data_IF_623813893275
#
_entry.id   IF_623813893275
#
_cell.length_a   1.000
_cell.length_b   1.000
_cell.length_c   1.000
_cell.angle_alpha   90.00
_cell.angle_beta   90.00
_cell.angle_gamma   90.00
#
_symmetry.space_group_name_H-M   'P 1'
#
loop_
_entity.id
_entity.type
_entity.pdbx_description
1 polymer ?
#
# COMPACT_ATOMS: atom_id res chain seq x y z
N UNK A 1 11.00 -14.59 3.54
CA UNK A 1 9.91 -14.76 1.90
C UNK A 1 8.69 -14.46 2.31
N UNK A 2 8.42 -14.15 3.89
CA UNK A 2 6.67 -14.05 4.82
C UNK A 2 6.76 -12.47 4.18
N UNK A 3 7.44 -12.09 4.54
CA UNK A 3 7.30 -10.41 4.92
C UNK A 3 7.01 -9.64 3.36
N UNK A 4 8.30 -10.49 2.11
CA UNK A 4 8.13 -9.99 0.98
C UNK A 4 6.62 -10.72 0.38
N UNK A 5 6.46 -11.46 0.95
CA UNK A 5 4.80 -11.64 0.32
C UNK A 5 3.65 -10.50 1.16
N UNK A 6 3.97 -10.10 2.34
CA UNK A 6 3.11 -9.32 2.69
C UNK A 6 3.10 -7.69 1.96
N UNK A 7 4.15 -7.21 1.56
CA UNK A 7 5.36 -6.35 1.02
C UNK A 7 4.86 -6.51 -0.55
N UNK A 8 4.58 -7.21 -1.44
CA UNK A 8 3.79 -7.78 -2.32
C UNK A 8 2.79 -7.08 -2.17
N UNK A 9 1.43 -8.03 -1.67
CA UNK A 9 0.22 -7.64 -1.50
C UNK A 9 -0.08 -5.94 -1.09
N UNK A 10 0.28 -5.24 -0.37
CA UNK A 10 0.51 -4.09 -0.03
C UNK A 10 0.48 -3.29 -1.42
N UNK A 11 1.82 -3.13 -2.24
CA UNK A 11 2.39 -2.60 -3.30
C UNK A 11 1.34 -2.80 -4.81
N UNK A 12 0.81 -4.34 -4.77
CA UNK A 12 -0.32 -4.21 -5.66
C UNK A 12 -1.35 -3.92 -5.81
N UNK A 13 -1.99 -4.37 -4.14
CA UNK A 13 -3.63 -3.33 -3.79
C UNK A 13 -3.47 -2.09 -4.16
N UNK A 14 -2.47 -1.14 -3.60
CA UNK A 14 -2.61 0.24 -3.92
C UNK A 14 -2.27 0.92 -5.37
N UNK A 15 -1.75 -0.06 -5.94
CA UNK A 15 -1.07 0.32 -7.04
C UNK A 15 -2.42 0.14 -8.57
N UNK A 16 -2.74 -0.95 -8.35
CA UNK A 16 -3.81 -1.62 -9.18
C UNK A 16 -5.30 -0.72 -9.36
N UNK A 17 -5.27 -0.39 -10.82
CA UNK A 17 -6.60 0.47 -11.46
C UNK A 17 -7.92 -0.08 -11.29
N UNK A 18 -8.83 0.43 -10.15
CA UNK A 18 -10.14 -0.29 -10.55
C UNK A 18 -10.96 -0.68 -11.80
N UNK A 19 -10.08 0.32 -12.99
CA UNK A 19 -10.85 0.12 -14.18
C UNK A 19 -10.69 -1.26 -14.94
N UNK A 20 -9.46 -1.16 -14.71
CA UNK A 20 -8.78 -2.71 -14.94
C UNK A 20 -9.10 -3.75 -13.92
N UNK A 21 -9.80 -4.16 -13.04
CA UNK A 21 -10.44 -5.02 -12.37
C UNK A 21 -11.48 -5.02 -13.04
N UNK A 22 -12.48 -4.18 -13.49
CA UNK A 22 -13.64 -4.22 -13.76
C UNK A 22 -13.56 -4.88 -15.39
N UNK A 23 -12.61 -4.59 -15.99
CA UNK A 23 -12.73 -5.13 -17.13
C UNK A 23 -12.21 -6.78 -16.98
N UNK A 24 -11.01 -6.86 -16.20
CA UNK A 24 -11.08 -7.93 -15.86
C UNK A 24 -12.24 -9.66 -15.47
N UNK A 25 -13.06 -8.59 -14.66
CA UNK A 25 -14.34 -9.50 -13.92
C UNK A 25 -15.05 -9.46 -15.30
N UNK A 26 -15.60 -8.59 -16.57
CA UNK A 26 -16.31 -8.99 -17.16
C UNK A 26 -15.52 -10.10 -18.40
N UNK A 27 -14.00 -10.06 -18.43
CA UNK A 27 -13.13 -11.16 -18.95
C UNK A 27 -13.68 -12.61 -18.45
N UNK A 28 -14.70 -12.93 -17.07
CA UNK A 28 -14.81 -13.57 -16.28
C UNK A 28 -13.93 -14.27 -15.64
N UNK A 29 -12.99 -13.34 -15.04
CA UNK A 29 -11.79 -13.77 -13.91
C UNK A 29 -12.33 -13.31 -12.52
N UNK A 30 -12.66 -14.28 -11.85
CA UNK A 30 -13.26 -14.63 -10.37
C UNK A 30 -12.46 -14.08 -9.59
N UNK A 31 -11.15 -13.71 -9.64
CA UNK A 31 -10.20 -13.70 -8.55
C UNK A 31 -10.46 -11.79 -8.72
N UNK A 32 -10.50 -11.23 -9.82
CA UNK A 32 -10.86 -9.46 -10.06
C UNK A 32 -11.27 -9.46 -9.09
N UNK A 33 -13.10 -10.15 -8.70
CA UNK A 33 -14.07 -9.43 -8.21
C UNK A 33 -12.76 -9.46 -6.47
N UNK A 34 -12.83 -10.59 -6.29
CA UNK A 34 -11.81 -10.74 -4.64
C UNK A 34 -11.33 -9.52 -4.24
N UNK A 35 -10.27 -9.32 -5.33
CA UNK A 35 -9.03 -8.00 -5.27
C UNK A 35 -9.78 -6.50 -5.30
N UNK A 36 -11.14 -6.59 -5.89
CA UNK A 36 -11.60 -5.18 -6.60
C UNK A 36 -12.39 -4.89 -5.16
N UNK A 37 -13.02 -5.80 -4.18
CA UNK A 37 -13.73 -5.85 -2.74
C UNK A 37 -12.71 -5.20 -2.11
N UNK A 38 -11.27 -6.08 -2.39
CA UNK A 38 -10.44 -5.55 -0.97
C UNK A 38 -9.70 -4.01 -1.40
N UNK A 39 -9.75 -3.34 -2.42
CA UNK A 39 -10.22 -2.60 -2.86
C UNK A 39 -10.47 -1.13 -2.17
N UNK A 40 -12.03 -1.88 -2.12
CA UNK A 40 -13.10 -0.95 -1.29
C UNK A 40 -12.64 -0.95 -0.23
N UNK A 41 -12.41 -1.77 0.70
CA UNK A 41 -12.01 -1.87 1.73
C UNK A 41 -10.39 -1.50 2.32
N UNK A 42 -9.40 -0.99 1.32
CA UNK A 42 -7.47 -0.83 1.16
C UNK A 42 -7.60 -0.60 2.68
N UNK A 43 -7.99 0.40 3.11
CA UNK A 43 -7.30 0.76 4.52
C UNK A 43 -7.16 -0.17 5.68
N UNK A 44 -8.29 -1.15 5.29
CA UNK A 44 -8.45 -2.45 6.79
C UNK A 44 -7.36 -3.59 5.68
N UNK A 45 -6.83 -4.27 4.62
CA UNK A 45 -6.18 -4.60 3.93
C UNK A 45 -4.64 -3.89 3.96
N UNK A 46 -4.37 -3.41 4.42
CA UNK A 46 -3.60 -2.47 4.44
C UNK A 46 -2.71 -2.15 6.01
N UNK A 47 -3.79 -2.19 6.81
CA UNK A 47 -3.72 -2.60 7.97
C UNK A 47 -3.38 -3.90 8.33
N UNK A 48 -4.06 -4.58 7.42
CA UNK A 48 -3.43 -6.22 7.83
C UNK A 48 -1.96 -6.62 7.16
N UNK A 49 -1.62 -5.99 5.82
CA UNK A 49 -0.39 -6.29 5.45
C UNK A 49 0.76 -5.74 6.23
N UNK A 50 0.04 -4.74 6.81
CA UNK A 50 1.24 -3.88 7.92
C UNK A 50 1.35 -4.76 9.26
N UNK A 51 0.22 -5.24 9.44
CA UNK A 51 0.48 -6.40 10.75
C UNK A 51 1.62 -7.55 10.25
N UNK A 52 1.16 -8.11 9.27
CA UNK A 52 2.26 -9.24 8.68
C UNK A 52 3.39 -8.66 8.65
N UNK A 53 3.94 -7.65 8.08
CA UNK A 53 4.77 -7.32 7.99
C UNK A 53 5.77 -7.00 9.25
N UNK A 54 4.89 -6.28 10.63
CA UNK A 54 5.28 -6.51 11.51
C UNK A 54 5.73 -7.79 12.07
N UNK A 55 4.94 -8.73 12.20
CA UNK A 55 4.82 -9.47 12.49
C UNK A 55 6.61 -10.95 11.96
N UNK A 56 6.79 -10.89 10.63
CA UNK A 56 7.31 -11.10 10.02
C UNK A 56 8.61 -10.41 10.28
N UNK A 57 8.93 -9.16 10.64
CA UNK A 57 10.13 -8.81 10.95
C UNK A 57 10.27 -8.74 12.25
N UNK A 58 9.24 -9.07 13.32
CA UNK A 58 10.00 -9.32 14.49
C UNK A 58 10.79 -11.26 15.00
N UNK A 59 9.58 -11.51 13.97
CA UNK A 59 10.13 -12.93 14.33
C UNK A 59 12.03 -13.43 13.51
N UNK A 60 11.64 -12.56 12.17
CA UNK A 60 13.33 -13.14 11.90
C UNK A 60 14.23 -12.00 12.99
N UNK A 61 13.94 -10.73 13.72
CA UNK A 61 14.68 -10.32 14.46
C UNK A 61 14.86 -11.49 15.51
N UNK A 62 13.99 -12.09 16.40
CA UNK A 62 14.00 -12.90 17.18
C UNK A 62 14.76 -14.12 17.17
N UNK A 63 14.09 -14.86 15.92
CA UNK A 63 15.15 -16.29 15.45
C UNK A 63 16.38 -16.13 14.54
N UNK A 64 16.53 -14.82 13.87
CA UNK A 64 17.93 -14.26 12.82
C UNK A 64 18.86 -14.20 13.50
N UNK A 65 18.96 -13.18 14.47
CA UNK A 65 19.97 -13.15 15.35
C UNK A 65 20.35 -14.20 16.50
N UNK A 66 20.07 -15.00 16.68
CA UNK A 66 20.87 -16.12 17.51
C UNK A 66 21.06 -16.66 16.48
N UNK A 67 20.95 -17.14 15.41
CA UNK A 67 21.17 -18.03 14.19
C UNK A 67 22.27 -17.59 13.61
N UNK A 68 22.43 -16.25 12.90
CA UNK A 68 23.68 -15.41 12.72
C UNK A 68 24.90 -15.15 13.63
N UNK A 69 24.71 -14.88 14.79
CA UNK A 69 25.62 -15.31 16.02
C UNK A 69 26.60 -16.49 15.88
N UNK A 70 25.66 -17.57 15.89
CA UNK A 70 25.92 -18.82 16.17
C UNK A 70 26.71 -19.46 14.92
N UNK A 71 25.94 -19.10 13.69
CA UNK A 71 27.01 -19.06 12.19
C UNK A 71 28.19 -18.59 12.32
N UNK A 72 28.18 -17.27 13.00
CA UNK A 72 29.23 -16.61 12.97
C UNK A 72 30.47 -17.10 13.33
N UNK A 73 29.79 -17.72 14.85
CA UNK A 73 31.14 -17.91 15.62
C UNK A 73 31.37 -19.73 15.02
N UNK A 74 30.42 -20.46 14.24
CA UNK A 74 31.07 -21.41 13.36
C UNK A 74 32.47 -21.33 12.45
N UNK A 75 31.78 -20.11 11.87
CA UNK A 75 33.04 -19.87 10.97
C UNK A 75 34.03 -19.41 11.44
N UNK A 76 34.55 -18.26 11.91
CA UNK A 76 35.96 -17.61 12.62
C UNK A 76 36.23 -18.16 13.65
N UNK A 77 35.00 -19.41 14.47
CA UNK A 77 35.89 -19.54 16.15
C UNK A 77 35.51 -18.63 16.88
N UNK A 78 35.28 -19.90 17.78
CA UNK A 78 34.69 -18.89 19.31
C UNK A 78 36.17 -18.18 19.65
N UNK A 79 36.98 -18.56 20.04
CA UNK A 79 38.41 -17.97 20.69
C UNK A 79 38.41 -16.66 20.32
N UNK A 80 38.22 -16.10 18.97
CA UNK A 80 38.23 -14.46 18.86
C UNK A 80 37.05 -13.84 19.57
N UNK A 81 36.11 -14.37 20.39
CA UNK A 81 34.61 -13.84 20.37
C UNK A 81 34.91 -13.04 22.28
N UNK A 82 36.39 -13.40 22.81
CA UNK A 82 36.80 -13.56 23.80
C UNK A 82 36.47 -11.74 24.27
N UNK A 83 37.34 -10.62 24.09
CA UNK A 83 37.61 -9.18 23.74
C UNK A 83 36.22 -8.90 23.59
N UNK A 84 35.93 -7.98 24.77
CA UNK A 84 34.48 -6.92 24.35
C UNK A 84 34.51 -6.67 23.04
N UNK A 85 35.53 -5.83 22.56
CA UNK A 85 35.43 -5.29 21.05
C UNK A 85 34.99 -6.11 19.99
N UNK A 86 35.88 -7.02 20.20
CA UNK A 86 34.83 -8.13 19.04
C UNK A 86 33.63 -8.59 19.27
N UNK A 87 32.88 -8.71 20.63
CA UNK A 87 31.82 -9.08 20.74
C UNK A 87 30.59 -8.23 20.12
N UNK A 88 31.04 -6.73 20.72
CA UNK A 88 30.57 -5.75 19.98
C UNK A 88 30.50 -5.70 18.60
N UNK A 89 31.40 -5.91 18.00
CA UNK A 89 31.72 -5.84 16.37
C UNK A 89 30.83 -6.83 15.98
N UNK A 90 30.79 -8.53 15.91
CA UNK A 90 29.70 -9.41 15.86
C UNK A 90 28.49 -9.19 15.65
N UNK A 91 27.84 -8.40 17.43
CA UNK A 91 26.58 -7.74 17.23
C UNK A 91 26.54 -7.39 15.91
N UNK A 92 27.20 -5.93 16.01
CA UNK A 92 26.55 -5.01 14.89
C UNK A 92 27.05 -5.47 13.47
N UNK A 93 27.63 -6.11 13.09
CA UNK A 93 27.57 -7.05 12.17
C UNK A 93 26.67 -7.92 11.67
N UNK A 94 26.36 -8.86 12.62
CA UNK A 94 24.98 -9.62 12.93
C UNK A 94 23.89 -8.45 12.55
N UNK A 95 23.41 -7.74 12.75
CA UNK A 95 22.43 -6.62 12.76
C UNK A 95 22.62 -6.04 11.29
N UNK A 96 24.00 -5.82 11.41
CA UNK A 96 23.92 -4.89 9.49
C UNK A 96 23.31 -5.83 8.58
N UNK A 97 24.00 -7.61 8.42
CA UNK A 97 23.66 -8.31 7.50
C UNK A 97 22.00 -8.78 7.04
N UNK A 98 21.75 -8.76 8.84
CA UNK A 98 20.46 -9.02 8.89
C UNK A 98 19.33 -8.00 8.18
N UNK A 99 19.77 -6.83 8.79
CA UNK A 99 19.35 -5.46 8.35
C UNK A 99 19.27 -5.77 6.29
N UNK A 100 20.31 -5.71 6.22
CA UNK A 100 20.88 -6.24 4.44
C UNK A 100 20.05 -6.73 3.82
N UNK A 101 20.04 -8.25 4.04
CA UNK A 101 19.09 -9.06 3.77
C UNK A 101 17.26 -8.70 3.78
N UNK A 102 17.19 -8.39 4.94
CA UNK A 102 15.72 -8.60 5.35
C UNK A 102 15.27 -6.89 4.45
N UNK A 103 15.66 -5.59 4.48
CA UNK A 103 15.77 -4.90 2.96
C UNK A 103 15.64 -4.58 1.68
N UNK A 104 16.76 -5.46 1.55
CA UNK A 104 17.03 -6.13 -0.26
C UNK A 104 15.82 -6.75 -0.36
N UNK A 105 15.96 -8.40 0.42
CA UNK A 105 15.25 -9.38 -0.02
C UNK A 105 13.24 -9.64 0.23
N UNK A 106 13.11 -9.08 1.58
CA UNK A 106 12.28 -8.87 2.18
C UNK A 106 11.34 -7.14 1.95
N UNK A 107 11.80 -6.38 1.46
CA UNK A 107 10.97 -5.59 1.15
C UNK A 107 11.67 -4.99 -0.46
N UNK A 108 12.82 -4.08 -0.94
CA UNK A 108 12.74 -4.00 -2.34
C UNK A 108 12.97 -4.73 -3.60
N UNK A 109 13.53 -5.93 -3.39
CA UNK A 109 12.82 -6.84 -4.38
C UNK A 109 11.42 -6.92 -4.53
N UNK A 110 11.03 -8.09 -3.54
CA UNK A 110 9.52 -7.30 -3.64
C UNK A 110 8.46 -6.43 -4.13
N UNK A 111 8.76 -5.59 -3.48
CA UNK A 111 8.05 -4.20 -4.01
C UNK A 111 8.33 -3.89 -5.25
N UNK A 112 9.82 -3.71 -6.00
CA UNK A 112 10.13 -3.88 -7.91
C UNK A 112 9.62 -4.75 -8.46
N UNK A 113 9.23 -6.45 -7.57
CA UNK A 113 8.14 -7.09 -8.34
C UNK A 113 7.14 -6.63 -8.21
N UNK A 114 6.55 -6.38 -7.27
CA UNK A 114 4.45 -5.86 -7.54
C UNK A 114 4.66 -4.85 -8.21
N UNK A 115 5.50 -4.13 -8.22
CA UNK A 115 5.09 -2.76 -9.32
C UNK A 115 5.54 -3.13 -10.87
N UNK A 116 6.28 -3.97 -10.62
CA UNK A 116 6.46 -4.38 -12.22
C UNK A 116 5.71 -5.57 -12.92
N UNK A 117 4.62 -6.20 -11.97
CA UNK A 117 3.43 -7.20 -12.34
C UNK A 117 1.94 -7.31 -11.33
N UNK A 118 2.11 -5.76 -11.54
CA UNK A 118 0.40 -5.35 -10.59
C UNK A 118 -0.35 -6.72 -10.73
N UNK A 119 -1.02 -6.60 -11.71
CA UNK A 119 -2.18 -7.72 -12.03
C UNK A 119 -1.77 -8.67 -11.71
N UNK A 120 -0.94 -9.09 -11.77
CA UNK A 120 -0.01 -10.85 -11.79
C UNK A 120 -0.16 -10.54 -10.20
N UNK A 121 0.36 -10.24 -9.24
CA UNK A 121 1.02 -10.26 -8.22
C UNK A 121 -0.44 -10.46 -7.53
N UNK A 122 -1.49 -8.89 -7.47
CA UNK A 122 -2.77 -8.77 -6.58
C UNK A 122 -3.49 -10.00 -6.77
N UNK A 123 -3.70 -10.95 -8.25
CA UNK A 123 -4.65 -11.87 -8.17
C UNK A 123 -4.18 -13.31 -7.31
N UNK A 124 -2.77 -13.21 -7.11
CA UNK A 124 -1.85 -14.75 -6.94
C UNK A 124 -1.97 -14.40 -5.27
N UNK A 125 -1.86 -12.62 -4.54
CA UNK A 125 -1.87 -12.69 -3.02
C UNK A 125 -3.21 -12.59 -2.44
N UNK A 126 -4.69 -12.29 -3.22
CA UNK A 126 -5.46 -12.08 -2.89
C UNK A 126 -6.10 -12.98 -2.05
N UNK A 127 -6.44 -14.57 -2.70
CA UNK A 127 -6.57 -15.57 -1.52
C UNK A 127 -6.25 -15.98 -0.31
N UNK A 128 -4.84 -15.65 -0.14
CA UNK A 128 -3.98 -15.89 1.40
C UNK A 128 -3.67 -15.00 1.77
N UNK A 129 -3.79 -13.52 1.19
CA UNK A 129 -4.01 -12.31 2.14
C UNK A 129 -5.50 -12.25 3.05
N UNK A 130 -6.72 -12.61 2.24
CA UNK A 130 -8.05 -12.70 2.80
C UNK A 130 -8.40 -13.89 3.79
N UNK A 131 -7.31 -14.65 3.63
CA UNK A 131 -7.19 -15.81 4.94
C UNK A 131 -6.70 -14.84 5.63
N UNK A 132 -5.21 -14.47 5.73
CA UNK A 132 -4.73 -13.61 7.10
C UNK A 132 -5.52 -12.75 7.72
N UNK A 133 -6.40 -12.14 6.36
CA UNK A 133 -7.28 -10.98 6.92
C UNK A 133 -8.10 -11.62 8.08
N UNK A 134 -8.62 -12.25 7.33
CA UNK A 134 -10.35 -13.03 8.43
C UNK A 134 -9.26 -14.05 9.72
N UNK A 135 -8.39 -14.12 9.83
CA UNK A 135 -7.60 -15.01 10.87
C UNK A 135 -7.56 -13.63 11.99
N UNK A 136 -6.68 -12.52 11.48
CA UNK A 136 -6.34 -11.47 11.92
C UNK A 136 -7.37 -10.34 12.24
N UNK A 137 -8.33 -10.70 11.86
CA UNK A 137 -9.63 -9.66 12.07
C UNK A 137 -10.06 -8.74 13.37
N UNK A 138 -9.90 -9.64 14.43
CA UNK A 138 -10.07 -9.59 15.89
C UNK A 138 -8.69 -8.27 16.06
N UNK A 139 -7.89 -8.62 15.66
CA UNK A 139 -6.34 -7.47 16.40
C UNK A 139 -6.50 -6.17 15.18
N UNK A 140 -7.35 -6.55 14.06
CA UNK A 140 -6.88 -5.46 13.01
C UNK A 140 -8.48 -4.59 13.46
N UNK A 141 -9.16 -4.90 13.61
CA UNK A 141 -10.47 -3.73 14.79
C UNK A 141 -9.85 -3.55 15.62
N UNK A 142 -9.03 -4.44 16.83
CA UNK A 142 -8.46 -3.77 18.15
C UNK A 142 -7.32 -2.20 17.78
N UNK A 143 -6.47 -2.86 16.67
CA UNK A 143 -5.23 -1.73 16.36
C UNK A 143 -6.25 -0.20 15.71
N UNK A 144 -7.06 -0.55 14.58
CA UNK A 144 -7.80 0.53 14.35
C UNK A 144 -8.37 1.35 15.22
N UNK A 145 -9.08 0.69 16.30
CA UNK A 145 -9.81 1.50 17.53
C UNK A 145 -9.03 2.60 18.42
N UNK A 146 -8.11 1.39 18.59
CA UNK A 146 -6.78 2.69 19.41
C UNK A 146 -6.01 3.19 18.69
N UNK A 147 -5.90 3.02 17.67
CA UNK A 147 -5.35 4.14 16.39
C UNK A 147 -6.39 5.29 16.49
N UNK A 148 -7.50 5.18 16.21
CA UNK A 148 -8.47 6.36 16.22
C UNK A 148 -8.64 7.13 17.52
N UNK A 149 -8.66 6.32 18.57
CA UNK A 149 -8.71 6.98 20.31
C UNK A 149 -7.34 8.00 20.15
N UNK A 150 -6.50 7.63 19.58
CA UNK A 150 -5.01 7.94 19.47
C UNK A 150 -5.23 9.63 19.24
N UNK A 151 -5.78 9.40 17.72
CA UNK A 151 -5.95 10.42 16.51
C UNK A 151 -7.07 11.16 17.57
N UNK A 152 -8.44 11.30 18.15
CA UNK A 152 -9.34 11.73 18.82
C UNK A 152 -8.52 12.51 19.58
N UNK A 153 -7.35 11.77 20.80
CA UNK A 153 -6.90 12.68 22.15
C UNK A 153 -5.99 13.85 21.50
N UNK A 154 -5.54 13.42 20.27
CA UNK A 154 -4.95 14.59 19.90
C UNK A 154 -5.37 15.59 18.80
N UNK A 155 -6.82 15.39 19.20
CA UNK A 155 -7.89 16.55 18.31
C UNK A 155 -7.64 16.58 16.54
N UNK A 156 -7.11 15.61 16.31
CA UNK A 156 -7.25 14.95 14.36
C UNK A 156 -8.32 14.41 14.48
N UNK A 157 -9.23 14.86 14.22
CA UNK A 157 -10.52 14.07 13.04
C UNK A 157 -10.14 13.20 12.15
N UNK A 158 -10.52 11.84 12.30
CA UNK A 158 -10.44 11.12 11.20
C UNK A 158 -10.87 11.45 9.81
N UNK A 159 -10.53 11.61 8.93
CA UNK A 159 -11.07 12.07 7.36
C UNK A 159 -11.80 10.75 7.15
N UNK A 160 -13.15 10.77 7.03
CA UNK A 160 -13.79 9.85 6.97
C UNK A 160 -14.04 10.04 5.47
N UNK A 161 -13.73 9.20 4.48
CA UNK A 161 -13.83 8.83 3.00
C UNK A 161 -15.23 9.28 2.14
N UNK A 162 -16.01 10.46 2.88
CA UNK A 162 -17.24 10.21 2.91
C UNK A 162 -17.53 11.37 1.79
N UNK A 163 -16.43 12.26 1.60
CA UNK A 163 -16.47 13.30 0.71
C UNK A 163 -15.17 13.65 -0.15
N UNK A 164 -14.88 12.45 -1.18
CA UNK A 164 -14.10 13.48 -2.30
C UNK A 164 -15.35 13.93 -3.12
N UNK A 165 -16.46 14.69 -2.92
CA UNK A 165 -16.90 15.68 -3.88
C UNK A 165 -16.17 16.57 -4.19
N UNK A 166 -14.98 16.04 -5.52
CA UNK A 166 -14.23 17.08 -6.11
C UNK A 166 -15.02 19.11 -6.07
N UNK A 167 -14.79 19.60 -6.03
CA UNK A 167 -14.52 21.49 -6.07
C UNK A 167 -15.01 21.05 -7.79
N UNK A 168 -15.30 22.29 -7.54
CA UNK A 168 -15.71 22.81 -9.76
C UNK A 168 -14.49 22.80 -10.61
N UNK A 169 -13.63 23.66 -9.20
CA UNK A 169 -12.07 23.80 -9.52
C UNK A 169 -11.14 22.62 -10.14
N UNK A 170 -11.38 21.90 -8.43
CA UNK A 170 -10.51 20.46 -8.92
C UNK A 170 -11.20 19.42 -10.44
N UNK A 171 -12.54 19.70 -10.45
CA UNK A 171 -12.35 18.72 -11.90
C UNK A 171 -12.12 19.52 -13.19
N UNK A 172 -12.01 20.67 -13.02
CA UNK A 172 -11.70 21.75 -14.12
C UNK A 172 -10.01 21.44 -14.42
N UNK A 173 -8.92 21.48 -13.35
CA UNK A 173 -7.71 21.02 -13.18
C UNK A 173 -7.80 19.42 -14.00
N UNK A 174 -8.67 18.82 -13.58
CA UNK A 174 -8.88 17.21 -13.81
C UNK A 174 -9.16 16.93 -15.39
N UNK A 175 -9.88 17.83 -16.09
CA UNK A 175 -9.82 17.90 -17.41
C UNK A 175 -8.87 18.85 -18.38
N UNK A 176 -8.22 19.33 -17.29
CA UNK A 176 -6.97 20.44 -17.86
C UNK A 176 -5.89 19.59 -17.74
N UNK A 177 -5.82 18.52 -16.48
CA UNK A 177 -4.61 17.08 -17.06
C UNK A 177 -5.02 16.50 -18.29
N UNK A 178 -6.29 15.82 -18.34
CA UNK A 178 -6.29 14.97 -19.16
C UNK A 178 -6.19 15.19 -20.86
N UNK A 179 -6.49 16.65 -20.99
CA UNK A 179 -6.40 17.42 -22.17
C UNK A 179 -4.60 17.15 -22.54
N UNK A 180 -4.29 17.66 -21.70
CA UNK A 180 -2.42 17.58 -21.79
C UNK A 180 -1.71 16.09 -21.84
N UNK A 181 -2.73 15.39 -21.14
CA UNK A 181 -2.52 14.32 -21.64
C UNK A 181 -2.92 13.33 -22.30
N UNK A 182 -3.45 13.92 -23.41
CA UNK A 182 -3.56 13.45 -24.92
C UNK A 182 -5.25 12.18 -24.65
N UNK A 183 -5.40 12.59 -23.52
CA UNK A 183 -6.73 11.74 -23.21
C UNK A 183 -8.17 12.46 -23.25
N UNK A 184 -8.26 13.89 -23.51
CA UNK A 184 -9.32 14.71 -24.30
C UNK A 184 -8.80 15.25 -25.02
N UNK A 185 -9.54 15.64 -25.97
CA UNK A 185 -8.80 16.90 -26.91
C UNK A 185 -9.19 17.85 -26.57
N UNK A 186 -9.26 18.86 -27.57
CA UNK A 186 -9.05 20.55 -27.44
C UNK A 186 -10.55 20.78 -27.59
N UNK A 187 -11.78 20.01 -28.27
CA UNK A 187 -13.06 20.38 -28.48
C UNK A 187 -13.73 19.95 -26.95
N UNK A 188 -13.67 18.52 -26.33
CA UNK A 188 -13.97 18.20 -25.60
C UNK A 188 -13.99 18.31 -24.23
N UNK A 189 -12.26 18.65 -23.59
CA UNK A 189 -12.41 19.92 -23.07
C UNK A 189 -12.63 20.96 -23.05
N UNK A 190 -12.87 21.71 -23.99
CA UNK A 190 -13.89 23.37 -24.05
C UNK A 190 -15.48 22.95 -23.62
N UNK A 191 -16.01 21.75 -24.15
CA UNK A 191 -17.46 21.36 -24.10
C UNK A 191 -17.93 21.34 -22.34
N UNK A 192 -16.62 20.57 -21.92
CA UNK A 192 -16.54 20.38 -20.46
C UNK A 192 -17.13 21.77 -19.61
N UNK A 193 -15.76 22.51 -19.94
CA UNK A 193 -15.77 23.81 -19.55
C UNK A 193 -17.00 25.26 -19.36
N UNK A 194 -17.55 24.71 -20.25
CA UNK A 194 -18.94 25.37 -21.13
C UNK A 194 -20.02 24.72 -20.69
N UNK A 195 -20.33 23.57 -20.21
CA UNK A 195 -21.33 23.08 -18.89
C UNK A 195 -21.23 23.69 -17.90
N UNK A 196 -19.72 23.21 -17.17
CA UNK A 196 -19.71 24.83 -16.09
C UNK A 196 -20.00 25.99 -15.83
N UNK A 197 -20.14 26.27 -17.13
CA UNK A 197 -19.72 27.72 -17.06
C UNK A 197 -21.51 28.11 -17.13
N UNK A 198 -22.25 27.19 -17.92
CA UNK A 198 -23.90 27.32 -18.23
C UNK A 198 -24.38 27.02 -16.87
N UNK A 199 -24.18 26.45 -15.88
CA UNK A 199 -24.72 26.32 -14.40
C UNK A 199 -24.73 27.71 -13.70
N UNK A 200 -23.57 28.60 -14.16
CA UNK A 200 -23.50 29.67 -13.31
C UNK A 200 -24.48 30.94 -14.19
N UNK A 201 -25.13 30.35 -15.39
CA UNK A 201 -25.94 31.48 -16.04
C UNK A 201 -27.28 31.93 -15.59
N UNK A 202 -27.54 33.50 -15.04
CA UNK A 202 -28.77 33.69 -14.82
C UNK A 202 -29.43 34.21 -15.97
N UNK A 203 -31.16 33.97 -15.95
CA UNK A 203 -31.39 34.97 -16.97
C UNK A 203 -31.51 35.98 -17.48
N UNK A 204 -30.86 36.99 -16.66
CA UNK A 204 -30.54 38.04 -17.00
C UNK A 204 -29.43 37.90 -17.56
N UNK A 205 -28.53 37.48 -17.89
CA UNK A 205 -27.20 37.11 -19.25
C UNK A 205 -27.75 36.60 -20.27
N UNK A 206 -29.31 36.25 -20.43
CA UNK A 206 -29.57 35.82 -22.02
C UNK A 206 -30.53 36.47 -22.06
N UNK A 207 -31.42 37.31 -21.54
CA UNK A 207 -32.28 38.73 -21.59
C UNK A 207 -31.90 39.16 -22.23
N UNK A 208 -32.28 39.96 -23.82
CA UNK A 208 -32.38 40.77 -24.66
C UNK A 208 -32.67 42.32 -24.02
N UNK A 209 -32.25 43.04 -24.07
CA UNK A 209 -33.02 44.05 -23.85
C UNK A 209 -33.96 44.72 -24.93
#
# INVERSE_FOLDING_TARGET
LLNGFFVMAEYSLVRIRKSRLEELIQQGNGRAKAVLEMTLSLDTYLSATQMGITIASLALGWLGGPFLVELLQGLIGTEYFEPWSVHVASVFLTIFVLVFVHVVFGELVPRAIALGKVEKIAMAVSRPLNLFYVLTFPLVVIFSRVSRAVLQLLGIESVQKEDIAHSEDELRMIVSASERGGVLDHMESRLIDNVFDFSKRTAKHVMIA
#
